data_IF_581658928957
#
_entry.id   IF_581658928957
#
_cell.length_a   1.000
_cell.length_b   1.000
_cell.length_c   1.000
_cell.angle_alpha   90.00
_cell.angle_beta   90.00
_cell.angle_gamma   90.00
#
_symmetry.space_group_name_H-M   'P 1'
#
loop_
_entity.id
_entity.type
_entity.pdbx_description
1 polymer ?
#
# COMPACT_ATOMS: atom_id res chain seq x y z
N UNK A 1 -31.43 33.07 45.06
CA UNK A 1 -29.91 32.12 45.78
C UNK A 1 -28.97 32.17 44.48
N UNK A 2 -27.84 33.39 44.78
CA UNK A 2 -26.70 32.90 45.34
C UNK A 2 -25.65 31.93 44.21
N UNK A 3 -24.79 32.04 43.66
CA UNK A 3 -23.86 32.54 43.43
C UNK A 3 -22.88 32.81 42.35
N UNK A 4 -22.39 34.33 41.91
CA UNK A 4 -21.41 34.55 41.81
C UNK A 4 -20.20 33.56 41.01
N UNK A 5 -19.63 34.43 39.71
CA UNK A 5 -18.55 33.66 39.13
C UNK A 5 -16.80 33.93 39.58
N UNK A 6 -16.86 32.66 38.97
CA UNK A 6 -15.31 32.68 39.09
C UNK A 6 -14.47 32.43 38.04
N UNK A 7 -13.42 33.49 37.54
CA UNK A 7 -12.83 33.66 36.07
C UNK A 7 -11.18 32.68 37.06
N UNK A 8 -10.60 31.78 36.73
CA UNK A 8 -9.48 31.46 36.90
C UNK A 8 -8.41 32.82 36.98
N UNK A 9 -7.81 33.13 37.56
CA UNK A 9 -6.92 34.18 37.63
C UNK A 9 -5.16 33.32 37.54
N UNK A 10 -4.61 33.63 36.48
CA UNK A 10 -2.99 32.92 36.00
C UNK A 10 -2.04 33.27 37.44
N UNK A 11 -1.53 31.94 37.96
CA UNK A 11 -0.25 32.17 38.40
C UNK A 11 0.77 32.93 38.12
N UNK A 12 1.35 33.45 39.30
CA UNK A 12 2.50 34.11 38.74
C UNK A 12 3.88 33.20 38.19
N UNK A 13 4.42 33.53 37.80
CA UNK A 13 5.23 33.08 36.98
C UNK A 13 6.78 33.11 37.95
N UNK A 14 7.87 32.19 38.09
CA UNK A 14 9.41 32.57 38.68
C UNK A 14 9.99 32.99 37.66
N UNK A 15 11.26 33.40 38.32
CA UNK A 15 12.23 34.10 37.47
C UNK A 15 13.23 33.47 36.60
N UNK A 16 12.83 34.00 35.55
CA UNK A 16 13.74 33.98 33.86
C UNK A 16 15.15 32.73 34.31
N UNK A 17 15.01 31.30 34.14
CA UNK A 17 16.73 30.92 33.39
C UNK A 17 16.51 31.65 32.36
N UNK A 18 18.08 31.67 32.22
CA UNK A 18 18.70 32.36 30.19
C UNK A 18 18.51 31.11 29.59
N UNK A 19 17.89 31.29 28.37
CA UNK A 19 17.36 30.66 27.10
C UNK A 19 19.31 30.82 27.15
N UNK A 20 19.59 29.28 26.53
CA UNK A 20 21.13 29.17 25.67
C UNK A 20 20.88 30.24 24.30
N UNK A 21 21.52 30.61 23.77
CA UNK A 21 21.59 31.49 22.85
C UNK A 21 22.11 30.58 21.50
N UNK A 22 21.35 30.50 20.36
CA UNK A 22 21.63 30.39 19.52
C UNK A 22 23.19 30.10 19.29
N UNK A 23 23.72 28.86 19.26
CA UNK A 23 25.44 28.97 18.48
C UNK A 23 25.01 29.21 17.24
N UNK A 24 24.97 30.20 16.57
CA UNK A 24 25.44 30.62 15.50
C UNK A 24 26.00 31.94 15.69
N UNK A 25 27.30 32.76 16.16
CA UNK A 25 28.21 33.21 15.83
C UNK A 25 29.04 32.95 14.39
N UNK A 26 28.22 33.62 13.40
CA UNK A 26 29.65 33.81 12.32
C UNK A 26 31.18 33.93 12.95
N UNK A 27 32.09 33.53 12.77
CA UNK A 27 33.06 33.83 12.91
C UNK A 27 33.92 33.69 11.08
N UNK A 28 33.81 34.88 10.54
CA UNK A 28 34.38 34.64 9.70
C UNK A 28 35.55 34.66 9.25
N UNK A 29 36.33 33.72 8.94
CA UNK A 29 37.54 32.84 8.78
C UNK A 29 37.09 32.65 6.95
N UNK A 30 38.46 33.64 6.47
CA UNK A 30 38.80 33.26 5.18
C UNK A 30 39.35 32.02 4.61
N UNK A 31 38.66 31.21 4.69
CA UNK A 31 39.53 30.23 3.93
C UNK A 31 39.02 30.20 2.84
N UNK A 32 40.13 30.61 2.16
CA UNK A 32 40.63 29.64 0.77
C UNK A 32 39.22 28.89 0.06
N UNK A 33 38.37 28.95 -0.24
CA UNK A 33 37.68 27.67 -1.16
C UNK A 33 38.56 26.96 -1.54
N UNK A 34 38.99 26.05 -1.05
CA UNK A 34 39.94 25.27 -2.46
C UNK A 34 38.48 24.32 -3.40
N UNK A 35 38.31 24.73 -4.29
CA UNK A 35 37.59 24.42 -5.54
C UNK A 35 37.73 22.85 -5.57
N UNK A 36 37.02 22.11 -4.94
CA UNK A 36 37.05 20.81 -5.08
C UNK A 36 36.68 20.87 -6.52
N UNK A 37 37.61 20.01 -7.36
CA UNK A 37 37.27 19.82 -8.59
C UNK A 37 35.83 18.86 -9.08
N UNK A 38 34.90 19.52 -9.36
CA UNK A 38 33.60 18.95 -9.73
C UNK A 38 34.12 18.11 -10.77
N UNK A 39 34.39 16.63 -10.43
CA UNK A 39 34.27 15.83 -11.20
C UNK A 39 33.06 15.49 -12.17
N UNK A 40 33.01 16.36 -13.06
CA UNK A 40 31.67 15.84 -13.78
C UNK A 40 31.53 14.11 -14.15
N UNK A 41 31.11 13.21 -13.04
CA UNK A 41 30.92 12.39 -12.89
C UNK A 41 30.09 11.63 -13.48
N UNK A 42 30.17 10.98 -14.95
CA UNK A 42 29.11 10.74 -16.21
C UNK A 42 28.49 10.00 -15.18
N UNK A 43 26.71 10.65 -15.39
CA UNK A 43 25.83 9.60 -14.62
C UNK A 43 26.14 7.97 -15.18
N UNK A 44 25.84 7.67 -14.16
CA UNK A 44 26.03 5.71 -14.30
C UNK A 44 24.54 5.09 -15.45
N UNK A 45 24.86 4.53 -16.47
CA UNK A 45 23.83 4.06 -16.90
C UNK A 45 23.29 3.27 -16.36
N UNK A 46 21.63 2.77 -16.98
CA UNK A 46 21.13 1.66 -15.68
C UNK A 46 21.87 -0.01 -16.09
N UNK A 47 22.37 0.01 -17.22
CA UNK A 47 22.89 -1.45 -17.39
C UNK A 47 24.12 -1.03 -16.77
N UNK A 48 24.94 0.04 -16.30
CA UNK A 48 26.09 -0.18 -15.57
C UNK A 48 26.24 -0.36 -13.77
N UNK A 49 24.88 -0.15 -13.63
CA UNK A 49 24.21 -0.44 -12.17
C UNK A 49 24.46 -2.01 -11.61
N UNK A 50 25.21 -2.41 -10.63
CA UNK A 50 25.12 -3.30 -10.19
C UNK A 50 24.03 -4.08 -9.83
N UNK A 51 24.21 -6.10 -10.20
CA UNK A 51 22.75 -6.46 -9.76
C UNK A 51 22.21 -7.65 -10.26
N UNK A 52 21.54 -8.57 -10.32
CA UNK A 52 21.01 -9.44 -11.36
C UNK A 52 20.26 -9.54 -12.45
N UNK A 53 21.04 -10.04 -13.28
CA UNK A 53 20.29 -9.88 -15.23
C UNK A 53 19.62 -11.59 -14.73
N UNK A 54 18.79 -11.64 -16.13
CA UNK A 54 17.30 -12.06 -16.05
C UNK A 54 17.63 -13.35 -15.63
N UNK A 55 19.01 -14.22 -15.97
CA UNK A 55 18.69 -15.77 -16.15
C UNK A 55 19.12 -15.91 -14.30
N UNK A 56 19.84 -14.79 -14.05
CA UNK A 56 20.21 -15.23 -12.57
C UNK A 56 19.19 -14.79 -11.21
N UNK A 57 18.30 -14.03 -11.78
CA UNK A 57 16.82 -13.55 -11.25
C UNK A 57 15.88 -14.56 -11.69
N UNK A 58 15.59 -15.24 -12.68
CA UNK A 58 15.14 -16.60 -12.69
C UNK A 58 15.21 -18.21 -11.88
N UNK A 59 16.81 -18.00 -11.59
CA UNK A 59 17.32 -18.79 -10.62
C UNK A 59 17.18 -18.96 -9.23
N UNK A 60 16.86 -17.37 -8.69
CA UNK A 60 16.56 -17.12 -7.71
C UNK A 60 15.49 -17.19 -7.20
N UNK A 61 14.52 -16.69 -8.56
CA UNK A 61 13.01 -16.76 -8.07
C UNK A 61 12.80 -18.34 -7.77
N UNK A 62 13.18 -19.34 -8.38
CA UNK A 62 12.23 -20.71 -9.01
C UNK A 62 13.26 -21.94 -8.14
N UNK A 63 14.56 -21.85 -8.51
CA UNK A 63 15.20 -22.35 -7.95
C UNK A 63 15.34 -22.28 -6.72
N UNK A 64 15.92 -21.00 -6.22
CA UNK A 64 15.80 -21.05 -4.81
C UNK A 64 14.91 -20.57 -4.38
N UNK A 65 13.59 -20.84 -4.46
CA UNK A 65 12.12 -20.46 -3.95
C UNK A 65 11.98 -19.05 -3.53
N UNK A 66 12.19 -18.07 -4.19
CA UNK A 66 12.05 -16.85 -3.23
C UNK A 66 11.06 -16.43 -4.14
N UNK A 67 10.51 -17.04 -5.15
CA UNK A 67 9.31 -16.50 -5.66
C UNK A 67 7.97 -15.89 -4.55
N UNK A 68 7.65 -16.39 -3.71
CA UNK A 68 6.71 -16.03 -2.43
C UNK A 68 7.52 -15.10 -1.54
N UNK A 69 8.78 -15.27 -1.35
CA UNK A 69 9.63 -14.57 -0.35
C UNK A 69 10.45 -13.37 -1.16
N UNK A 70 9.66 -12.70 -2.21
CA UNK A 70 10.73 -11.69 -3.07
C UNK A 70 11.24 -10.81 -2.33
N UNK A 71 10.31 -10.41 -0.94
CA UNK A 71 11.12 -9.12 0.08
C UNK A 71 12.15 -9.86 0.65
N UNK A 72 12.75 -10.58 0.98
CA UNK A 72 13.74 -11.01 1.88
C UNK A 72 14.68 -11.22 0.34
N UNK A 73 14.66 -11.56 -0.60
CA UNK A 73 15.77 -11.16 -1.94
C UNK A 73 15.74 -9.66 -2.12
N UNK A 74 14.84 -8.50 -1.76
CA UNK A 74 15.29 -7.54 -1.96
C UNK A 74 16.16 -6.94 -0.38
N UNK A 75 16.71 -7.67 0.46
CA UNK A 75 17.30 -7.10 1.51
C UNK A 75 18.41 -8.03 1.49
N UNK A 76 18.19 -9.43 0.72
CA UNK A 76 19.78 -10.11 0.32
C UNK A 76 20.21 -8.91 -0.91
N UNK A 77 19.73 -8.87 -1.63
CA UNK A 77 20.03 -7.77 -2.76
C UNK A 77 20.82 -6.28 -2.49
N UNK A 78 19.81 -5.47 -1.62
CA UNK A 78 19.94 -4.86 -0.54
C UNK A 78 21.78 -4.60 0.02
N UNK A 79 22.13 -5.51 1.03
CA UNK A 79 23.28 -5.74 1.19
C UNK A 79 24.61 -6.57 0.23
N UNK A 80 23.98 -7.14 -0.78
CA UNK A 80 25.03 -7.39 -1.76
C UNK A 80 25.36 -6.08 -2.64
N UNK A 81 24.81 -5.57 -3.14
CA UNK A 81 24.50 -4.44 -4.34
C UNK A 81 25.01 -2.94 -3.78
N UNK A 82 24.23 -2.21 -2.42
CA UNK A 82 24.13 -1.30 -1.88
C UNK A 82 22.99 -0.63 -2.28
N UNK A 83 22.74 0.69 -1.94
CA UNK A 83 21.81 1.39 -1.56
C UNK A 83 21.06 1.56 -2.75
N UNK A 84 21.76 0.89 -4.09
CA UNK A 84 21.03 1.38 -5.58
C UNK A 84 21.21 0.16 -6.70
N UNK A 85 20.60 -0.78 -7.20
CA UNK A 85 21.04 -1.89 -7.82
C UNK A 85 19.95 -2.58 -8.84
N UNK A 86 20.34 -2.84 -9.93
CA UNK A 86 19.46 -3.16 -11.59
C UNK A 86 18.99 -4.84 -10.64
N UNK A 87 17.66 -5.36 -10.79
CA UNK A 87 16.95 -6.44 -11.24
C UNK A 87 15.81 -6.67 -12.34
N UNK A 88 16.64 -7.69 -13.21
CA UNK A 88 15.27 -7.94 -14.53
C UNK A 88 14.51 -8.64 -14.33
N UNK A 89 13.05 -9.12 -14.46
CA UNK A 89 12.41 -9.90 -14.06
C UNK A 89 11.23 -9.63 -15.32
N UNK A 90 10.96 -11.05 -16.32
CA UNK A 90 10.63 -11.24 -17.43
C UNK A 90 11.40 -9.60 -18.29
N UNK A 91 10.55 -9.03 -19.05
CA UNK A 91 10.71 -7.87 -19.87
C UNK A 91 11.13 -7.07 -19.21
N UNK A 92 10.77 -6.68 -17.78
CA UNK A 92 11.07 -5.04 -17.31
C UNK A 92 12.54 -5.38 -16.32
N UNK A 93 13.24 -4.35 -17.02
CA UNK A 93 14.51 -3.57 -16.08
C UNK A 93 14.04 -3.37 -14.72
N UNK A 94 14.14 -3.36 -13.77
CA UNK A 94 14.11 -2.64 -12.83
C UNK A 94 15.12 -1.84 -11.77
N UNK A 95 15.01 -0.41 -11.62
CA UNK A 95 16.06 -0.26 -10.65
C UNK A 95 15.57 -0.15 -9.42
N UNK A 96 16.10 -0.49 -8.67
CA UNK A 96 15.57 -1.13 -6.61
C UNK A 96 16.49 -0.21 -6.01
N UNK A 97 15.10 1.04 -5.42
CA UNK A 97 15.77 2.30 -4.58
C UNK A 97 15.97 1.67 -3.06
N UNK A 98 17.19 1.36 -1.99
CA UNK A 98 16.50 0.89 -0.70
C UNK A 98 17.51 1.65 -0.16
N UNK A 99 17.67 3.28 -0.17
CA UNK A 99 18.20 4.18 0.74
C UNK A 99 17.07 4.83 0.69
N UNK A 100 16.59 5.88 2.24
CA UNK A 100 15.54 6.94 2.48
C UNK A 100 16.26 8.04 1.92
N UNK A 101 17.85 8.23 1.91
CA UNK A 101 18.02 9.75 1.01
C UNK A 101 18.04 9.51 -0.52
N UNK A 102 17.92 8.80 -1.17
CA UNK A 102 17.52 8.85 -2.91
C UNK A 102 16.48 8.24 -2.79
N UNK A 103 15.70 8.14 -1.95
CA UNK A 103 14.37 8.11 -2.71
C UNK A 103 13.84 9.42 -2.05
N UNK A 104 14.09 10.12 -1.38
CA UNK A 104 13.65 11.56 -0.86
C UNK A 104 14.12 12.42 -2.14
N UNK A 105 15.40 12.35 -3.22
CA UNK A 105 15.56 13.03 -4.36
C UNK A 105 14.77 13.00 -5.18
N UNK A 106 14.18 11.08 -5.65
CA UNK A 106 13.28 10.76 -6.47
C UNK A 106 12.32 11.46 -6.16
N UNK A 107 11.37 11.72 -4.85
CA UNK A 107 10.47 12.07 -4.80
C UNK A 107 10.31 13.07 -5.15
N UNK A 108 11.37 14.21 -4.66
CA UNK A 108 11.58 15.86 -4.75
C UNK A 108 11.21 16.00 -6.27
N UNK A 109 11.78 14.89 -7.14
CA UNK A 109 11.86 15.18 -8.56
C UNK A 109 10.83 14.83 -9.31
N UNK A 110 9.41 14.36 -8.66
CA UNK A 110 8.32 13.57 -8.67
C UNK A 110 7.35 14.39 -10.07
N UNK A 111 7.14 14.52 -10.87
CA UNK A 111 6.39 15.42 -11.72
C UNK A 111 5.16 14.74 -11.43
N UNK A 112 4.09 16.05 -11.68
CA UNK A 112 2.61 16.34 -11.57
C UNK A 112 1.72 15.24 -11.72
N UNK A 113 2.12 14.32 -12.68
CA UNK A 113 1.39 13.05 -12.98
C UNK A 113 2.59 11.77 -13.13
N UNK A 114 2.50 11.15 -11.59
CA UNK A 114 3.73 10.36 -11.53
C UNK A 114 2.89 8.27 -12.16
N UNK A 115 3.71 7.72 -12.24
CA UNK A 115 3.19 6.55 -13.02
C UNK A 115 4.22 5.32 -12.20
N UNK A 116 3.40 4.40 -11.81
CA UNK A 116 3.71 3.38 -10.63
C UNK A 116 4.31 2.03 -11.32
N UNK A 117 3.66 1.81 -12.28
CA UNK A 117 3.86 0.20 -13.20
C UNK A 117 2.28 0.52 -13.92
N UNK A 118 2.55 -0.26 -15.82
CA UNK A 118 1.74 -0.13 -16.28
C UNK A 118 0.41 -0.90 -15.69
N UNK A 119 0.15 -1.98 -14.51
CA UNK A 119 -0.71 -2.52 -14.59
C UNK A 119 -1.30 -2.92 -15.34
N UNK A 120 -0.59 -3.72 -16.33
CA UNK A 120 -1.04 -4.34 -17.92
C UNK A 120 -1.99 -5.34 -17.56
N UNK A 121 -1.73 -6.22 -16.08
CA UNK A 121 -2.45 -7.36 -16.21
C UNK A 121 -4.10 -6.92 -15.68
N UNK A 122 -4.36 -5.98 -14.87
CA UNK A 122 -5.35 -5.30 -14.20
C UNK A 122 -6.38 -4.49 -15.30
N UNK A 123 -5.58 -3.88 -16.22
CA UNK A 123 -5.92 -3.44 -17.76
C UNK A 123 -6.38 -4.28 -18.42
N UNK A 124 -6.01 -5.45 -18.59
CA UNK A 124 -6.30 -6.44 -19.64
C UNK A 124 -7.86 -6.93 -18.98
N UNK A 125 -7.97 -7.46 -17.62
CA UNK A 125 -9.51 -8.03 -18.02
C UNK A 125 -10.43 -6.38 -18.40
N UNK A 126 -9.67 -5.25 -17.82
CA UNK A 126 -11.25 -4.32 -18.21
C UNK A 126 -10.91 -4.13 -19.18
N UNK A 127 -10.24 -4.29 -19.74
CA UNK A 127 -10.50 -4.30 -21.42
C UNK A 127 -11.13 -5.86 -22.39
N UNK A 128 -10.87 -6.32 -21.78
CA UNK A 128 -11.57 -7.74 -22.06
C UNK A 128 -13.13 -8.00 -21.70
N UNK A 129 -13.31 -6.83 -21.05
CA UNK A 129 -15.27 -6.69 -20.14
C UNK A 129 -15.54 -5.51 -20.63
N UNK A 130 -15.02 -4.62 -21.13
CA UNK A 130 -15.32 -3.23 -21.42
C UNK A 130 -15.41 -2.39 -20.29
N UNK A 131 -15.18 -3.23 -19.08
CA UNK A 131 -14.85 -1.72 -18.01
C UNK A 131 -13.94 -0.95 -17.84
N UNK A 132 -14.42 0.07 -17.03
CA UNK A 132 -14.13 1.65 -16.75
C UNK A 132 -12.61 1.10 -15.86
N UNK A 133 -11.65 1.90 -15.75
CA UNK A 133 -10.91 1.88 -15.20
C UNK A 133 -10.83 2.52 -14.37
N UNK A 134 -9.90 2.25 -12.96
CA UNK A 134 -10.03 2.81 -11.55
C UNK A 134 -8.72 4.07 -11.40
N UNK A 135 -8.38 4.87 -10.28
CA UNK A 135 -6.74 5.22 -9.76
C UNK A 135 -6.17 4.51 -9.86
N UNK A 136 -5.62 3.10 -9.60
CA UNK A 136 -5.05 1.98 -9.69
C UNK A 136 -4.81 1.90 -11.05
N UNK A 137 -5.51 2.12 -12.34
CA UNK A 137 -5.38 1.46 -13.40
C UNK A 137 -5.05 2.84 -14.66
N UNK A 138 -5.17 3.88 -13.95
CA UNK A 138 -5.27 5.04 -15.04
C UNK A 138 -3.56 5.59 -14.55
N UNK A 139 -3.55 6.32 -15.66
CA UNK A 139 -2.09 6.55 -15.48
C UNK A 139 -2.69 8.70 -16.21
N UNK A 140 -1.20 9.58 -16.26
CA UNK A 140 -1.39 10.65 -16.60
C UNK A 140 -2.59 11.72 -16.04
N UNK A 141 -2.85 12.29 -17.07
CA UNK A 141 -4.17 13.39 -16.96
C UNK A 141 -5.51 12.54 -16.26
N UNK A 142 -6.08 12.01 -16.54
CA UNK A 142 -7.22 10.68 -15.96
C UNK A 142 -7.00 10.43 -14.63
N UNK A 143 -6.01 9.82 -14.55
CA UNK A 143 -5.34 9.47 -13.06
C UNK A 143 -5.44 10.54 -12.28
N UNK A 144 -4.41 11.73 -12.55
CA UNK A 144 -4.57 12.97 -11.95
C UNK A 144 -6.21 13.91 -11.44
N UNK A 145 -7.22 13.23 -12.47
CA UNK A 145 -8.47 13.77 -12.19
C UNK A 145 -9.15 13.03 -11.39
N UNK A 146 -9.18 11.83 -11.47
CA UNK A 146 -9.80 11.01 -10.50
C UNK A 146 -9.39 10.90 -9.48
N UNK A 147 -8.16 11.33 -8.80
CA UNK A 147 -7.28 11.00 -7.54
C UNK A 147 -7.73 13.11 -7.00
N UNK A 148 -7.97 13.99 -7.73
CA UNK A 148 -8.81 15.47 -7.65
C UNK A 148 -9.78 14.95 -6.75
N UNK A 149 -10.75 14.33 -7.76
CA UNK A 149 -12.06 13.90 -7.16
C UNK A 149 -12.33 13.66 -5.91
N UNK A 150 -11.53 11.90 -5.66
CA UNK A 150 -11.43 11.70 -4.59
C UNK A 150 -11.06 11.40 -3.76
N UNK A 151 -9.61 12.40 -3.38
CA UNK A 151 -9.13 12.89 -2.38
C UNK A 151 -9.78 13.69 -1.97
N UNK A 152 -10.99 14.43 -2.35
CA UNK A 152 -11.83 15.60 -1.54
C UNK A 152 -12.56 15.17 -0.88
N UNK A 153 -13.21 13.66 -0.55
CA UNK A 153 -13.85 13.00 0.33
C UNK A 153 -13.35 11.60 1.26
N UNK A 154 -12.21 11.22 0.88
CA UNK A 154 -11.42 10.24 1.53
C UNK A 154 -10.68 10.97 2.01
N UNK A 155 -9.55 11.98 1.58
CA UNK A 155 -7.95 12.16 2.66
C UNK A 155 -8.17 13.16 3.44
N UNK A 156 -9.47 14.12 3.37
CA UNK A 156 -9.60 15.31 4.01
C UNK A 156 -9.91 15.33 5.55
N UNK A 157 -9.11 15.28 6.59
CA UNK A 157 -9.88 14.94 7.96
C UNK A 157 -11.09 14.94 8.00
N UNK A 158 -11.96 16.16 7.79
CA UNK A 158 -13.36 16.98 8.09
C UNK A 158 -14.19 16.05 7.83
N UNK A 159 -13.45 14.84 6.38
CA UNK A 159 -14.60 14.44 5.41
C UNK A 159 -14.60 12.90 5.72
N UNK A 160 -13.47 12.60 6.46
CA UNK A 160 -12.87 10.67 7.12
C UNK A 160 -13.73 10.91 8.10
N UNK A 161 -13.85 11.83 9.09
CA UNK A 161 -14.93 11.97 10.27
C UNK A 161 -15.83 11.66 10.30
N UNK A 162 -16.72 12.18 8.86
CA UNK A 162 -18.11 11.45 8.75
C UNK A 162 -18.69 10.19 8.62
N UNK A 163 -17.36 9.23 8.40
CA UNK A 163 -17.52 7.86 8.48
C UNK A 163 -16.96 7.17 9.78
N UNK A 164 -17.05 7.86 11.14
CA UNK A 164 -16.68 7.43 12.44
C UNK A 164 -18.10 6.94 12.95
N UNK A 165 -18.83 6.78 12.61
CA UNK A 165 -20.36 6.44 13.03
C UNK A 165 -20.29 5.08 12.52
N UNK A 166 -20.51 5.05 11.37
CA UNK A 166 -20.56 3.96 10.66
C UNK A 166 -19.39 3.09 10.64
N UNK A 167 -17.83 3.34 11.02
CA UNK A 167 -17.14 2.63 11.31
C UNK A 167 -17.14 2.12 13.06
N UNK A 168 -17.59 2.76 13.72
CA UNK A 168 -17.77 2.66 15.28
C UNK A 168 -19.27 1.44 15.09
N UNK A 169 -20.15 1.45 14.20
CA UNK A 169 -21.11 0.84 14.02
C UNK A 169 -20.47 -1.30 13.91
N UNK A 170 -19.66 -0.85 13.56
CA UNK A 170 -18.57 -2.64 12.47
C UNK A 170 -17.88 -2.83 13.63
N UNK A 171 -17.25 -1.49 14.25
CA UNK A 171 -16.46 -2.15 15.73
C UNK A 171 -17.13 -2.79 16.88
N UNK A 172 -18.34 -2.26 17.21
CA UNK A 172 -19.36 -2.74 18.12
C UNK A 172 -19.40 -4.46 18.08
N UNK A 173 -20.15 -4.23 16.26
CA UNK A 173 -20.02 -5.51 15.58
C UNK A 173 -18.96 -6.71 15.82
N UNK A 174 -17.93 -6.26 15.74
CA UNK A 174 -16.71 -6.58 15.98
C UNK A 174 -16.14 -6.83 17.30
N UNK A 175 -16.55 -6.36 18.04
CA UNK A 175 -16.42 -6.64 20.00
C UNK A 175 -17.29 -8.14 20.22
N UNK A 176 -18.97 -7.91 19.64
CA UNK A 176 -19.50 -8.77 19.65
C UNK A 176 -19.05 -10.23 19.19
N UNK A 177 -19.05 -10.20 17.99
CA UNK A 177 -17.94 -11.32 17.57
C UNK A 177 -16.82 -12.04 17.90
N UNK A 178 -16.10 -11.42 18.28
CA UNK A 178 -14.75 -11.52 19.51
C UNK A 178 -15.12 -12.39 20.55
N UNK A 179 -16.05 -11.83 21.20
CA UNK A 179 -16.60 -12.25 22.61
C UNK A 179 -17.45 -13.87 22.29
N UNK A 180 -18.48 -13.61 21.39
CA UNK A 180 -19.06 -15.16 20.22
C UNK A 180 -17.94 -16.23 20.33
N UNK A 181 -16.70 -15.92 19.37
CA UNK A 181 -15.48 -16.48 19.43
C UNK A 181 -14.95 -17.31 20.37
N UNK A 182 -14.77 -15.93 21.36
CA UNK A 182 -13.87 -16.51 22.53
C UNK A 182 -14.57 -17.73 23.20
N UNK A 183 -16.08 -17.43 23.53
CA UNK A 183 -16.96 -18.29 24.39
C UNK A 183 -17.07 -19.46 23.94
N UNK A 184 -16.76 -19.95 22.45
CA UNK A 184 -16.71 -21.02 21.80
C UNK A 184 -15.25 -21.82 21.64
N UNK A 185 -14.28 -21.21 22.57
CA UNK A 185 -13.00 -21.56 22.14
C UNK A 185 -12.36 -22.53 24.10
N UNK A 186 -12.01 -23.63 23.91
CA UNK A 186 -11.77 -24.58 25.06
C UNK A 186 -10.81 -23.92 26.19
N UNK A 187 -10.13 -22.63 25.78
CA UNK A 187 -9.39 -22.14 26.67
C UNK A 187 -9.66 -20.97 27.77
N UNK A 188 -10.80 -19.96 27.05
CA UNK A 188 -11.79 -19.10 27.18
C UNK A 188 -10.83 -17.75 26.88
N UNK A 189 -9.77 -17.88 26.25
CA UNK A 189 -9.28 -16.68 26.06
C UNK A 189 -8.38 -16.34 24.63
N UNK A 190 -8.03 -17.67 24.22
CA UNK A 190 -7.74 -17.64 22.57
C UNK A 190 -9.20 -17.14 21.73
N UNK A 191 -9.05 -16.69 20.29
CA UNK A 191 -9.87 -16.57 19.16
C UNK A 191 -8.73 -17.34 18.02
N UNK A 192 -9.11 -18.19 17.45
CA UNK A 192 -8.11 -18.68 16.58
C UNK A 192 -7.82 -18.60 15.41
N UNK A 193 -8.72 -17.63 14.34
CA UNK A 193 -8.46 -17.15 13.41
C UNK A 193 -8.52 -15.88 13.34
N UNK A 194 -8.14 -14.91 14.05
CA UNK A 194 -8.11 -13.39 14.21
C UNK A 194 -7.01 -12.97 13.27
N UNK A 195 -6.70 -13.13 12.02
CA UNK A 195 -6.37 -12.51 11.07
C UNK A 195 -7.47 -12.71 10.07
N UNK A 196 -8.05 -14.42 9.81
CA UNK A 196 -9.78 -13.92 9.13
C UNK A 196 -10.71 -13.46 9.41
N UNK A 197 -11.13 -13.03 10.97
CA UNK A 197 -11.79 -11.65 11.42
C UNK A 197 -11.29 -10.55 11.43
N UNK A 198 -10.12 -10.07 11.14
CA UNK A 198 -9.50 -8.66 10.82
C UNK A 198 -9.94 -8.21 9.13
N UNK A 199 -9.71 -9.49 8.53
CA UNK A 199 -10.28 -9.22 7.24
C UNK A 199 -11.56 -9.12 6.74
N UNK A 200 -12.26 -9.80 7.76
CA UNK A 200 -13.85 -9.89 7.22
C UNK A 200 -14.07 -8.40 8.54
N UNK A 201 -13.58 -7.91 9.09
CA UNK A 201 -13.80 -6.17 9.69
C UNK A 201 -13.44 -5.20 8.79
N UNK A 202 -12.34 -5.53 7.92
CA UNK A 202 -11.73 -4.75 7.16
C UNK A 202 -13.15 -4.01 6.05
N UNK A 203 -13.58 -5.17 5.71
CA UNK A 203 -13.85 -5.43 4.07
C UNK A 203 -15.59 -5.42 4.61
N UNK A 204 -16.13 -5.22 5.77
CA UNK A 204 -17.40 -4.36 6.39
C UNK A 204 -17.35 -3.23 6.28
N UNK A 205 -15.85 -2.46 7.12
CA UNK A 205 -16.10 -1.03 6.96
C UNK A 205 -16.11 -0.66 6.20
N UNK A 206 -14.81 -0.91 4.95
CA UNK A 206 -14.70 -0.24 3.70
C UNK A 206 -16.25 -0.28 2.93
N UNK A 207 -16.92 -1.61 3.03
CA UNK A 207 -18.09 -1.83 1.76
C UNK A 207 -19.07 -0.96 2.29
N UNK A 208 -19.27 -0.44 3.96
CA UNK A 208 -20.28 0.16 4.57
C UNK A 208 -20.01 1.61 4.40
N UNK A 209 -18.66 2.15 4.21
CA UNK A 209 -18.07 3.34 3.68
C UNK A 209 -18.49 3.34 1.98
N UNK A 210 -18.34 2.43 1.35
CA UNK A 210 -18.27 2.88 -0.02
C UNK A 210 -19.76 2.59 -1.07
N UNK A 211 -20.39 1.74 0.21
CA UNK A 211 -22.10 1.11 -0.68
C UNK A 211 -23.17 2.07 0.16
N UNK A 212 -22.68 2.08 1.50
CA UNK A 212 -23.80 2.91 2.43
C UNK A 212 -24.63 1.52 2.78
N UNK A 213 -24.25 0.31 2.60
CA UNK A 213 -24.33 -0.88 3.20
C UNK A 213 -24.03 -1.94 3.94
N UNK A 214 -24.74 -2.78 5.00
CA UNK A 214 -24.05 -3.99 5.64
C UNK A 214 -23.78 -5.15 4.69
N UNK A 215 -22.51 -5.12 4.00
CA UNK A 215 -22.63 -6.77 3.62
C UNK A 215 -22.51 -8.12 4.49
N UNK A 216 -22.38 -7.99 5.97
CA UNK A 216 -22.55 -8.94 6.85
C UNK A 216 -21.54 -10.17 6.69
N UNK A 217 -20.44 -9.22 6.96
CA UNK A 217 -18.96 -10.22 6.96
C UNK A 217 -18.82 -10.76 8.68
N UNK A 218 -19.85 -10.04 9.46
CA UNK A 218 -19.45 -10.42 10.31
C UNK A 218 -20.56 -10.66 11.24
N UNK A 219 -21.35 -11.16 10.62
CA UNK A 219 -22.79 -12.02 10.79
C UNK A 219 -22.51 -13.55 11.40
N UNK A 220 -23.08 -13.77 11.99
CA UNK A 220 -22.74 -15.08 12.55
C UNK A 220 -22.85 -16.54 11.32
N UNK A 221 -23.80 -15.92 10.36
CA UNK A 221 -24.26 -16.64 9.10
C UNK A 221 -23.68 -15.65 8.10
N UNK A 222 -22.76 -15.45 7.41
CA UNK A 222 -21.85 -15.09 6.28
C UNK A 222 -23.31 -14.84 5.16
N UNK A 223 -24.18 -14.30 4.29
CA UNK A 223 -24.45 -14.29 3.07
C UNK A 223 -23.55 -14.86 1.99
N UNK A 224 -23.94 -16.05 1.32
CA UNK A 224 -23.78 -16.70 0.55
C UNK A 224 -22.63 -15.87 -0.65
N UNK A 225 -23.40 -14.35 -1.31
CA UNK A 225 -23.00 -13.72 -1.96
C UNK A 225 -21.66 -13.12 -1.62
N UNK A 226 -22.03 -12.64 -0.52
CA UNK A 226 -20.38 -11.90 0.25
C UNK A 226 -19.23 -13.10 0.68
N UNK A 227 -19.35 -13.98 0.66
CA UNK A 227 -18.78 -14.95 1.11
C UNK A 227 -17.70 -15.27 -0.81
N UNK A 228 -18.76 -15.78 -1.61
CA UNK A 228 -18.49 -15.27 -2.99
C UNK A 228 -17.63 -14.62 -3.50
N UNK A 229 -17.76 -13.32 -2.97
CA UNK A 229 -16.95 -12.06 -3.00
C UNK A 229 -15.59 -12.20 -2.45
N UNK A 230 -15.37 -12.48 -1.25
CA UNK A 230 -14.37 -12.94 -0.79
C UNK A 230 -13.79 -13.72 -1.03
N UNK A 231 -14.42 -14.98 -1.05
CA UNK A 231 -13.47 -15.92 -1.71
C UNK A 231 -12.67 -16.00 -3.16
N UNK A 232 -13.41 -15.22 -4.22
CA UNK A 232 -13.07 -14.20 -5.25
C UNK A 232 -11.91 -13.67 -5.09
N UNK A 233 -11.74 -12.93 -4.20
CA UNK A 233 -10.59 -11.43 -3.89
C UNK A 233 -8.82 -12.68 -3.93
N UNK A 234 -9.49 -13.55 -3.22
CA UNK A 234 -8.19 -14.78 -2.79
C UNK A 234 -7.97 -15.41 -4.29
N UNK A 235 -9.25 -15.73 -4.72
CA UNK A 235 -8.85 -16.63 -5.76
C UNK A 235 -8.10 -15.76 -6.88
N UNK A 236 -8.74 -14.35 -7.16
CA UNK A 236 -7.80 -13.68 -7.98
C UNK A 236 -6.20 -13.28 -7.67
N UNK A 237 -5.83 -12.92 -6.43
CA UNK A 237 -4.87 -12.83 -6.17
C UNK A 237 -3.63 -14.02 -6.45
N UNK A 238 -4.23 -15.14 -6.09
CA UNK A 238 -3.55 -16.22 -5.70
C UNK A 238 -3.34 -16.91 -7.65
N UNK A 239 -3.88 -16.43 -8.17
CA UNK A 239 -4.03 -17.12 -10.00
C UNK A 239 -2.95 -15.49 -10.73
N UNK A 240 -3.21 -14.21 -9.85
CA UNK A 240 -2.47 -13.51 -10.47
C UNK A 240 -1.00 -13.63 -10.31
N UNK A 241 -0.30 -13.95 -9.69
CA UNK A 241 1.33 -14.78 -9.47
C UNK A 241 1.43 -15.71 -10.28
N UNK A 242 0.41 -16.70 -10.46
CA UNK A 242 0.83 -17.57 -11.66
C UNK A 242 1.12 -16.56 -12.95
N UNK A 243 -0.12 -16.13 -13.74
CA UNK A 243 -0.44 -15.35 -14.74
C UNK A 243 1.01 -13.75 -15.11
N UNK A 244 1.23 -13.58 -14.00
CA UNK A 244 2.31 -12.45 -14.05
C UNK A 244 3.64 -13.20 -14.41
N UNK A 245 4.16 -14.35 -13.57
CA UNK A 245 5.56 -15.11 -14.12
C UNK A 245 5.48 -15.95 -15.51
N UNK A 246 4.43 -16.42 -15.45
CA UNK A 246 4.51 -17.34 -16.98
C UNK A 246 3.94 -16.64 -17.94
N UNK A 247 4.95 -17.00 -19.65
CA UNK A 247 4.87 -16.11 -20.49
C UNK A 247 3.04 -16.46 -21.23
N UNK A 248 2.96 -15.30 -21.95
CA UNK A 248 1.54 -14.88 -22.58
C UNK A 248 1.17 -16.59 -23.42
N UNK A 249 2.18 -16.65 -23.87
CA UNK A 249 1.60 -18.41 -24.98
C UNK A 249 1.01 -19.47 -24.08
N UNK A 250 1.09 -19.58 -22.70
CA UNK A 250 0.77 -20.83 -21.93
C UNK A 250 -0.21 -20.41 -21.15
N UNK A 251 -0.75 -18.99 -22.02
CA UNK A 251 -2.93 -18.77 -21.20
C UNK A 251 -3.30 -19.80 -21.87
N UNK A 252 -3.27 -20.11 -23.12
CA UNK A 252 -4.60 -21.31 -23.47
C UNK A 252 -4.41 -22.38 -23.60
N UNK A 253 -3.39 -22.86 -22.78
CA UNK A 253 -3.03 -24.05 -22.29
C UNK A 253 -2.89 -24.83 -20.63
N UNK A 254 -2.56 -23.55 -20.05
CA UNK A 254 -2.88 -23.47 -18.59
C UNK A 254 -4.05 -22.65 -18.01
N UNK A 255 -4.51 -23.18 -16.72
CA UNK A 255 -5.65 -22.55 -16.72
C UNK A 255 -5.71 -21.46 -15.65
N UNK A 256 -4.58 -21.23 -15.40
CA UNK A 256 -4.21 -19.67 -14.48
C UNK A 256 -5.14 -18.59 -14.82
N UNK A 257 -4.94 -18.12 -16.06
CA UNK A 257 -5.52 -16.71 -17.11
C UNK A 257 -7.37 -16.88 -16.64
N UNK A 258 -7.96 -17.88 -17.35
CA UNK A 258 -8.61 -17.95 -17.08
C UNK A 258 -9.56 -17.79 -15.64
N UNK A 259 -9.15 -18.65 -15.09
CA UNK A 259 -9.48 -18.37 -13.21
C UNK A 259 -8.90 -17.04 -12.49
N UNK A 260 -8.09 -16.23 -13.12
CA UNK A 260 -7.54 -15.09 -12.53
C UNK A 260 -9.11 -14.21 -13.54
N UNK A 261 -9.29 -14.52 -14.55
CA UNK A 261 -10.56 -13.72 -15.32
C UNK A 261 -11.62 -14.09 -14.37
N UNK A 262 -11.93 -15.22 -14.05
CA UNK A 262 -13.46 -15.44 -13.31
C UNK A 262 -13.28 -14.87 -11.85
N UNK A 263 -12.28 -15.02 -11.05
CA UNK A 263 -11.86 -13.68 -9.96
C UNK A 263 -12.51 -12.55 -9.83
N UNK A 264 -12.26 -11.87 -11.42
CA UNK A 264 -12.25 -10.35 -11.33
C UNK A 264 -13.83 -10.61 -11.83
N UNK A 265 -14.25 -11.52 -12.59
CA UNK A 265 -16.04 -11.35 -13.12
C UNK A 265 -16.61 -11.43 -11.67
N UNK A 266 -16.12 -12.02 -11.10
CA UNK A 266 -17.19 -12.41 -9.59
C UNK A 266 -17.47 -11.22 -8.95
N UNK A 267 -15.99 -10.41 -8.87
CA UNK A 267 -15.48 -9.39 -7.98
C UNK A 267 -16.45 -8.04 -8.72
N UNK A 268 -16.39 -8.07 -9.51
CA UNK A 268 -17.35 -6.98 -10.75
C UNK A 268 -18.62 -6.80 -10.92
N UNK A 269 -19.33 -8.15 -10.66
CA UNK A 269 -20.78 -8.78 -10.48
C UNK A 269 -21.28 -8.81 -9.47
N UNK A 270 -20.28 -8.20 -8.23
CA UNK A 270 -20.82 -7.81 -6.57
C UNK A 270 -21.68 -7.10 -6.84
N UNK A 271 -22.86 -7.13 -6.09
CA UNK A 271 -24.00 -5.95 -5.88
C UNK A 271 -24.78 -5.46 -7.22
N UNK A 272 -24.61 -6.51 -8.24
CA UNK A 272 -25.54 -5.88 -9.71
C UNK A 272 -26.07 -6.45 -9.78
#
# INVERSE_FOLDING_TARGET
AGYAGWRPQAAPQPPGVPRPAPLWRAASSDAQAASVPRHEERLKRPEELPGKGSLKTLYWLFVKGYLLHTHQLQIISKKRYGPIWKSVVGPNLNINIGSPEILEELLRQEGKYPIRSDMSLWKEHRDLRHLSYGPFTEDGKRWHHLRQVLNKRMLKPSEALLYADSINEVVSDLIVHLQDERSKSSSEVKVDDMANLLYRFALEGISYILFETRIGCLEKQMPTETKQFIDAIGYMFRNSVFVTFLPKWTRNMLPFFNRYLEGWDIIFGFGT
#
